data_IF_461231697961
#
_entry.id   IF_461231697961
#
_cell.length_a   1.000
_cell.length_b   1.000
_cell.length_c   1.000
_cell.angle_alpha   90.00
_cell.angle_beta   90.00
_cell.angle_gamma   90.00
#
_symmetry.space_group_name_H-M   'P 1'
#
loop_
_entity.id
_entity.type
_entity.pdbx_description
1 polymer ?
#
# COMPACT_ATOMS: atom_id res chain seq x y z
N UNK A 1 29.97 -40.87 58.84
CA UNK A 1 30.30 -39.69 57.84
C UNK A 1 30.00 -40.05 56.59
N UNK A 2 28.92 -40.08 55.67
CA UNK A 2 28.90 -40.70 54.23
C UNK A 2 28.45 -39.64 53.60
N UNK A 3 29.00 -39.75 52.39
CA UNK A 3 28.93 -38.74 51.28
C UNK A 3 27.52 -38.56 50.42
N UNK A 4 26.73 -37.65 50.50
CA UNK A 4 25.39 -37.29 49.73
C UNK A 4 26.03 -37.72 48.17
N UNK A 5 25.39 -38.50 47.15
CA UNK A 5 24.77 -38.53 45.86
C UNK A 5 24.55 -37.65 45.70
N UNK A 6 25.26 -37.09 44.53
CA UNK A 6 24.96 -35.46 43.55
C UNK A 6 24.40 -35.91 42.53
N UNK A 7 22.86 -35.49 42.58
CA UNK A 7 22.05 -35.95 41.29
C UNK A 7 22.11 -34.90 40.10
N UNK A 8 23.08 -34.71 39.01
CA UNK A 8 23.10 -33.50 38.50
C UNK A 8 22.21 -33.49 37.14
N UNK A 9 20.66 -33.19 37.78
CA UNK A 9 19.72 -32.69 36.12
C UNK A 9 20.71 -31.68 35.49
N UNK A 10 20.40 -32.78 34.08
CA UNK A 10 21.17 -31.65 32.93
C UNK A 10 19.77 -31.56 32.37
N UNK A 11 19.43 -30.29 32.42
CA UNK A 11 18.01 -29.51 31.98
C UNK A 11 18.42 -29.24 30.49
N UNK A 12 17.66 -30.14 29.65
CA UNK A 12 17.16 -29.59 28.18
C UNK A 12 16.87 -28.38 27.78
N UNK A 13 17.60 -27.46 27.54
CA UNK A 13 17.00 -26.10 26.98
C UNK A 13 16.43 -26.31 25.75
N UNK A 14 15.30 -26.92 25.32
CA UNK A 14 14.81 -26.26 23.98
C UNK A 14 14.45 -25.17 23.38
N UNK A 15 15.84 -24.49 22.78
CA UNK A 15 15.76 -23.71 22.15
C UNK A 15 14.41 -23.74 21.09
N UNK A 16 13.28 -23.52 20.80
CA UNK A 16 12.23 -23.25 19.94
C UNK A 16 12.75 -21.86 18.93
N UNK A 17 13.76 -22.11 18.58
CA UNK A 17 13.95 -21.33 17.10
C UNK A 17 12.58 -21.54 16.14
N UNK A 18 11.44 -20.45 16.53
CA UNK A 18 10.58 -20.55 15.53
C UNK A 18 10.68 -19.79 14.84
N UNK A 19 9.96 -20.11 13.59
CA UNK A 19 10.36 -19.19 12.39
C UNK A 19 9.45 -17.25 12.98
N UNK A 20 10.16 -16.48 12.95
CA UNK A 20 9.58 -15.52 13.69
C UNK A 20 8.06 -15.41 12.82
N UNK A 21 6.84 -15.65 13.09
CA UNK A 21 5.63 -15.39 13.10
C UNK A 21 5.38 -14.51 13.35
N UNK A 22 6.03 -13.25 12.20
CA UNK A 22 5.53 -12.04 11.77
C UNK A 22 3.50 -12.69 11.64
N UNK A 23 2.44 -11.82 12.63
CA UNK A 23 1.41 -11.73 12.55
C UNK A 23 0.68 -11.42 11.01
N UNK A 24 0.09 -12.16 10.65
CA UNK A 24 -0.21 -12.09 8.90
C UNK A 24 -0.53 -11.19 8.99
N UNK A 25 -0.42 -10.38 8.04
CA UNK A 25 -1.23 -8.77 7.69
C UNK A 25 -2.90 -9.38 7.13
N UNK A 26 -3.73 -8.33 7.37
CA UNK A 26 -5.27 -8.44 7.45
C UNK A 26 -5.45 -6.73 6.51
N UNK A 27 -7.27 -6.80 6.17
CA UNK A 27 -7.24 -5.08 6.43
C UNK A 27 -7.36 -4.54 7.41
N UNK A 28 -7.48 -5.04 9.08
CA UNK A 28 -6.88 -4.18 10.07
C UNK A 28 -5.57 -3.55 9.70
N UNK A 29 -5.10 -4.95 9.81
CA UNK A 29 -3.23 -3.61 9.36
C UNK A 29 -3.19 -3.23 8.62
N UNK A 30 -3.74 -2.24 7.32
CA UNK A 30 -4.10 -1.27 6.39
C UNK A 30 -4.85 -0.25 6.72
N UNK A 31 -6.32 -0.69 7.49
CA UNK A 31 -7.24 0.06 7.57
C UNK A 31 -6.82 1.24 8.54
N UNK A 32 -7.21 2.78 7.67
CA UNK A 32 -6.86 3.98 8.50
C UNK A 32 -6.98 4.74 6.84
N UNK A 33 -6.27 6.04 7.28
CA UNK A 33 -5.70 6.94 6.66
C UNK A 33 -4.27 7.70 6.62
N UNK A 34 -3.47 7.60 5.00
CA UNK A 34 -2.75 8.05 4.72
C UNK A 34 -1.99 8.58 3.90
N UNK A 35 -1.02 9.85 4.07
CA UNK A 35 -0.57 10.90 3.65
C UNK A 35 0.22 10.00 2.22
N UNK A 36 0.44 9.81 1.15
CA UNK A 36 0.94 9.45 -0.31
C UNK A 36 1.57 10.49 -0.95
N UNK A 37 2.69 10.38 -1.74
CA UNK A 37 3.00 10.65 -2.63
C UNK A 37 3.78 9.57 -4.52
N UNK A 38 2.89 10.20 -4.99
CA UNK A 38 3.36 9.42 -6.89
C UNK A 38 4.37 10.27 -7.30
N UNK A 39 5.19 9.46 -7.19
CA UNK A 39 6.69 10.05 -8.66
C UNK A 39 6.98 9.19 -9.83
N UNK A 40 7.07 10.10 -10.82
CA UNK A 40 7.43 8.91 -12.11
C UNK A 40 7.71 9.42 -13.65
N UNK A 41 6.89 8.59 -14.25
CA UNK A 41 6.65 9.02 -15.38
C UNK A 41 5.63 8.11 -15.92
N UNK A 42 4.91 8.33 -17.40
CA UNK A 42 3.88 8.03 -18.20
C UNK A 42 4.22 8.28 -19.57
N UNK A 43 4.53 7.15 -20.37
CA UNK A 43 4.77 6.98 -21.54
C UNK A 43 3.87 7.19 -22.42
N UNK A 44 3.79 8.07 -22.98
CA UNK A 44 2.55 8.53 -23.72
C UNK A 44 3.06 8.29 -25.42
N UNK A 45 1.63 8.38 -26.44
CA UNK A 45 2.02 8.18 -28.01
C UNK A 45 2.95 9.25 -28.04
N UNK A 46 2.98 10.77 -27.72
CA UNK A 46 3.91 11.87 -27.50
C UNK A 46 5.57 11.53 -26.84
N UNK A 47 5.60 10.46 -26.24
CA UNK A 47 7.12 10.66 -25.36
C UNK A 47 6.72 10.37 -24.00
N UNK A 48 7.85 10.59 -23.00
CA UNK A 48 7.92 10.01 -21.67
C UNK A 48 7.35 11.52 -20.88
N UNK A 49 6.72 11.65 -19.84
CA UNK A 49 5.91 12.45 -19.15
C UNK A 49 6.63 12.30 -17.78
N UNK A 50 6.76 13.78 -16.80
CA UNK A 50 7.20 13.22 -15.70
C UNK A 50 5.68 13.62 -14.82
N UNK A 51 5.56 12.96 -13.93
CA UNK A 51 4.52 12.60 -12.89
C UNK A 51 4.87 12.89 -11.16
N UNK A 52 4.40 13.87 -10.92
CA UNK A 52 3.84 14.03 -9.21
C UNK A 52 2.24 14.05 -8.88
N UNK A 53 1.87 13.42 -7.74
CA UNK A 53 0.87 13.68 -7.00
C UNK A 53 1.25 13.30 -5.74
N UNK A 54 0.07 14.14 -4.96
CA UNK A 54 0.41 13.93 -3.36
C UNK A 54 -1.23 14.19 -3.01
N UNK A 55 -1.54 13.18 -2.16
CA UNK A 55 -2.70 13.68 -1.59
C UNK A 55 -2.90 12.38 0.09
N UNK A 56 -4.64 12.70 0.12
CA UNK A 56 -4.88 11.39 1.44
C UNK A 56 -5.35 10.47 0.58
N UNK A 57 -5.45 9.29 1.48
CA UNK A 57 -6.31 8.03 1.16
C UNK A 57 -6.78 6.85 2.08
N UNK A 58 -7.87 6.60 1.95
CA UNK A 58 -8.14 5.96 3.33
C UNK A 58 -8.72 4.45 3.23
N UNK A 59 -8.15 3.64 3.93
CA UNK A 59 -8.92 2.47 3.60
C UNK A 59 -9.62 2.10 4.84
N UNK A 60 -11.14 1.27 4.40
CA UNK A 60 -11.46 0.80 5.45
C UNK A 60 -11.47 -0.75 6.08
N UNK A 61 -11.98 -1.36 6.69
CA UNK A 61 -12.18 -2.37 7.25
C UNK A 61 -12.35 -3.62 5.85
N UNK A 62 -13.66 -3.26 5.62
CA UNK A 62 -14.39 -3.71 4.44
C UNK A 62 -13.56 -3.70 2.73
N UNK A 63 -12.29 -3.21 2.57
CA UNK A 63 -11.39 -2.90 2.08
C UNK A 63 -12.06 -1.87 1.20
N UNK A 64 -12.96 -1.13 1.66
CA UNK A 64 -13.46 0.13 0.69
C UNK A 64 -12.79 1.60 0.74
N UNK A 65 -12.06 1.82 -0.25
CA UNK A 65 -10.87 2.83 -0.73
C UNK A 65 -12.19 4.38 -0.85
N UNK A 66 -11.17 5.32 -0.41
CA UNK A 66 -11.66 6.69 -0.58
C UNK A 66 -10.22 7.84 -0.56
N UNK A 67 -10.21 8.49 -1.44
CA UNK A 67 -9.59 9.38 -1.15
C UNK A 67 -9.29 10.88 -2.26
N UNK A 68 -8.29 11.94 -1.94
CA UNK A 68 -8.34 12.87 -3.00
C UNK A 68 -6.58 12.78 -3.03
N UNK A 69 -6.67 13.87 -4.54
CA UNK A 69 -5.13 14.16 -4.88
C UNK A 69 -5.03 15.26 -5.42
N UNK A 70 -4.05 15.87 -5.45
CA UNK A 70 -3.44 16.90 -6.36
C UNK A 70 -2.45 16.08 -7.06
N UNK A 71 -2.10 16.53 -8.54
CA UNK A 71 -1.51 16.10 -9.64
C UNK A 71 -0.74 16.81 -10.96
N UNK A 72 0.32 17.03 -11.28
CA UNK A 72 0.38 17.14 -12.02
C UNK A 72 1.51 16.12 -13.20
N UNK A 73 1.25 16.29 -14.10
CA UNK A 73 1.56 15.43 -15.57
C UNK A 73 1.74 16.25 -16.22
N UNK A 74 3.42 15.67 -17.07
CA UNK A 74 4.15 16.84 -17.76
C UNK A 74 4.14 18.66 -17.84
N UNK A 75 3.30 19.27 -16.10
CA UNK A 75 3.10 20.50 -15.56
C UNK A 75 1.62 21.08 -15.72
N UNK A 76 0.90 19.98 -16.53
CA UNK A 76 -0.61 20.36 -16.29
C UNK A 76 -1.10 19.68 -14.69
N UNK A 77 -1.65 20.88 -14.16
CA UNK A 77 -2.23 20.12 -12.95
C UNK A 77 -3.67 20.07 -12.79
N UNK A 78 -3.81 18.96 -12.07
CA UNK A 78 -5.46 18.10 -11.87
C UNK A 78 -5.83 18.24 -10.21
N UNK A 79 -7.17 18.65 -9.50
CA UNK A 79 -7.72 18.14 -8.48
C UNK A 79 -8.17 16.93 -8.73
N UNK A 80 -8.09 15.80 -8.60
CA UNK A 80 -8.58 14.32 -8.41
C UNK A 80 -9.58 14.08 -6.57
N UNK A 81 -10.55 12.88 -7.17
CA UNK A 81 -11.00 12.06 -6.30
C UNK A 81 -10.77 11.02 -6.46
N UNK A 82 -10.84 9.78 -5.65
CA UNK A 82 -10.24 8.55 -5.74
C UNK A 82 -11.11 7.95 -4.93
N UNK A 83 -11.62 6.71 -5.40
CA UNK A 83 -12.55 5.49 -5.16
C UNK A 83 -11.86 4.22 -5.46
N UNK A 84 -12.35 3.03 -4.97
CA UNK A 84 -11.73 1.71 -5.18
C UNK A 84 -11.93 0.76 -4.02
N UNK A 85 -11.15 -0.17 -4.27
CA UNK A 85 -10.59 -1.28 -3.16
C UNK A 85 -9.41 -1.85 -3.46
N UNK A 86 -9.41 -2.48 -2.15
CA UNK A 86 -8.14 -2.70 -1.49
C UNK A 86 -8.11 -4.27 -1.05
N UNK A 87 -7.21 -4.79 -1.71
CA UNK A 87 -6.97 -6.34 -1.50
C UNK A 87 -5.89 -6.44 -0.55
N UNK A 88 -6.07 -7.13 0.88
CA UNK A 88 -4.56 -7.50 1.74
C UNK A 88 -4.09 -9.05 2.03
N UNK A 89 -3.08 -9.16 1.62
CA UNK A 89 -2.82 -10.93 1.64
C UNK A 89 -2.07 -10.78 2.64
N UNK A 90 -2.06 -12.07 3.33
CA UNK A 90 -1.47 -12.85 4.92
C UNK A 90 0.14 -11.77 4.92
N UNK A 91 0.88 -12.53 3.41
CA UNK A 91 2.30 -12.05 3.40
C UNK A 91 2.66 -10.23 3.14
N UNK A 92 1.52 -9.50 3.77
CA UNK A 92 1.72 -8.17 3.57
C UNK A 92 2.24 -7.32 2.46
N UNK A 93 1.60 -8.33 1.12
CA UNK A 93 1.52 -7.78 -0.14
C UNK A 93 -0.16 -6.65 -0.19
N UNK A 94 -0.33 -6.16 -0.81
CA UNK A 94 -1.48 -5.65 -1.40
C UNK A 94 -1.95 -5.06 -2.51
N UNK A 95 -3.15 -4.97 -2.87
CA UNK A 95 -3.58 -4.15 -4.22
C UNK A 95 -4.66 -4.08 -4.26
N UNK A 96 -3.98 -2.64 -4.70
CA UNK A 96 -5.60 -1.46 -4.87
C UNK A 96 -5.95 -1.39 -5.93
N UNK A 97 -7.08 -1.38 -6.70
CA UNK A 97 -7.60 -0.99 -7.70
C UNK A 97 -8.29 0.02 -7.40
N UNK A 98 -7.98 1.50 -7.92
CA UNK A 98 -7.92 2.77 -7.70
C UNK A 98 -8.83 3.59 -9.17
N UNK A 99 -10.02 4.04 -8.83
CA UNK A 99 -10.88 4.68 -9.99
C UNK A 99 -10.45 6.48 -9.35
N UNK A 100 -10.46 7.42 -10.24
CA UNK A 100 -9.76 8.29 -10.38
C UNK A 100 -10.94 9.10 -11.00
N UNK A 101 -11.02 10.42 -10.40
CA UNK A 101 -12.30 10.94 -11.30
C UNK A 101 -11.68 12.40 -11.35
N UNK A 102 -12.38 13.04 -11.78
CA UNK A 102 -11.59 15.00 -11.68
C UNK A 102 -12.61 15.38 -11.13
N UNK A 103 -12.60 16.85 -11.56
CA UNK A 103 -13.28 17.93 -10.15
C UNK A 103 -14.71 17.74 -10.55
N UNK A 104 -15.01 17.53 -11.60
CA UNK A 104 -16.32 17.49 -12.28
C UNK A 104 -17.21 16.07 -12.35
N UNK A 105 -16.29 14.94 -11.60
CA UNK A 105 -16.84 13.35 -10.99
C UNK A 105 -16.58 12.73 -12.08
N UNK A 106 -16.26 13.24 -13.12
CA UNK A 106 -16.14 12.01 -14.80
C UNK A 106 -14.60 11.19 -14.27
N UNK A 107 -15.15 9.88 -14.37
CA UNK A 107 -14.06 8.97 -14.31
C UNK A 107 -12.73 9.51 -15.55
N UNK A 108 -11.79 9.76 -14.97
CA UNK A 108 -10.84 9.87 -15.82
C UNK A 108 -9.60 8.36 -16.10
N UNK A 109 -9.55 7.80 -15.09
CA UNK A 109 -8.37 6.69 -15.01
C UNK A 109 -9.03 5.35 -14.07
N UNK A 110 -8.39 4.24 -14.62
CA UNK A 110 -8.45 3.44 -13.50
C UNK A 110 -7.14 2.83 -13.67
N UNK A 111 -6.55 2.42 -12.23
CA UNK A 111 -5.15 1.61 -12.23
C UNK A 111 -5.19 1.25 -11.13
N UNK A 112 -4.58 -0.38 -10.97
CA UNK A 112 -4.15 -1.43 -10.37
C UNK A 112 -2.85 -0.84 -10.06
N UNK A 113 -2.98 -1.04 -8.70
CA UNK A 113 -1.54 -0.38 -7.87
C UNK A 113 -0.90 -1.57 -6.77
N UNK A 114 0.03 -2.11 -7.21
CA UNK A 114 0.77 -3.57 -6.35
C UNK A 114 1.53 -2.65 -5.01
N UNK A 115 1.32 -3.51 -4.43
CA UNK A 115 2.94 -3.02 -2.99
C UNK A 115 2.81 -3.86 -2.06
N UNK A 116 3.42 -3.06 -0.43
CA UNK A 116 3.71 -4.23 0.16
C UNK A 116 3.04 -3.03 1.75
N UNK A 117 2.69 -3.32 2.33
CA UNK A 117 2.86 -2.73 4.21
C UNK A 117 4.25 -3.00 4.73
N UNK A 118 4.33 -2.25 5.10
CA UNK A 118 5.91 -2.34 5.80
C UNK A 118 5.37 -1.42 7.22
N UNK A 119 6.61 -1.63 8.17
CA UNK A 119 6.29 -0.82 9.22
C UNK A 119 5.09 -1.06 10.10
N UNK A 120 4.98 -2.30 10.49
CA UNK A 120 3.40 -2.76 11.02
C UNK A 120 2.31 -2.35 10.40
N UNK A 121 2.28 -1.87 8.69
CA UNK A 121 0.91 -1.39 8.41
C UNK A 121 1.02 0.22 8.26
N UNK A 122 2.05 0.79 9.11
CA UNK A 122 1.75 2.23 9.15
C UNK A 122 2.77 3.13 7.58
N UNK A 123 3.26 2.03 7.02
CA UNK A 123 3.61 2.58 5.48
C UNK A 123 3.49 2.00 4.62
N UNK A 124 3.14 2.20 3.29
CA UNK A 124 2.89 1.66 2.24
C UNK A 124 4.32 1.91 0.74
N UNK A 125 5.05 0.92 0.30
CA UNK A 125 6.09 0.83 -1.18
C UNK A 125 4.59 0.34 -1.95
N UNK A 126 4.50 1.00 -2.88
CA UNK A 126 3.73 0.57 -4.00
C UNK A 126 4.35 0.86 -5.43
N UNK A 127 3.80 -0.11 -6.32
CA UNK A 127 3.97 0.57 -7.62
C UNK A 127 2.66 0.42 -8.76
N UNK A 128 2.46 1.16 -9.83
CA UNK A 128 1.45 0.92 -10.66
C UNK A 128 1.83 0.02 -11.93
N UNK A 129 1.11 -1.12 -11.58
CA UNK A 129 0.76 -2.04 -12.59
C UNK A 129 -0.09 -1.99 -13.91
N UNK A 130 -0.96 -1.07 -13.83
CA UNK A 130 -1.63 -0.80 -14.63
C UNK A 130 -1.92 0.67 -15.11
N UNK A 131 -2.27 1.30 -16.03
CA UNK A 131 -2.92 2.84 -16.47
C UNK A 131 -3.76 2.93 -17.39
N UNK A 132 -5.25 2.68 -17.01
CA UNK A 132 -6.05 2.73 -18.06
C UNK A 132 -6.92 3.97 -17.97
N UNK A 133 -6.95 4.70 -19.09
CA UNK A 133 -7.78 5.46 -19.10
C UNK A 133 -9.54 5.37 -19.30
N UNK A 134 -9.93 6.50 -19.50
CA UNK A 134 -11.34 6.15 -19.50
C UNK A 134 -11.92 5.67 -20.49
N UNK A 135 -10.93 6.10 -21.64
CA UNK A 135 -11.68 5.48 -23.11
C UNK A 135 -11.18 4.55 -23.53
N UNK A 136 -10.59 3.62 -22.11
CA UNK A 136 -10.33 2.17 -22.62
C UNK A 136 -8.48 1.88 -22.67
N UNK A 137 -7.61 3.13 -23.23
CA UNK A 137 -6.16 3.07 -23.66
C UNK A 137 -5.60 2.83 -22.29
N UNK A 138 -4.91 1.57 -22.47
CA UNK A 138 -3.85 1.65 -21.70
C UNK A 138 -2.55 2.51 -22.04
N UNK A 139 -1.36 3.26 -20.73
CA UNK A 139 -0.58 3.95 -20.52
C UNK A 139 0.55 3.11 -19.95
N UNK A 140 1.85 2.70 -20.63
CA UNK A 140 3.01 2.50 -19.60
C UNK A 140 3.21 2.99 -18.82
N UNK A 141 3.88 2.79 -17.89
CA UNK A 141 4.23 3.79 -16.56
C UNK A 141 5.32 3.23 -16.07
N UNK A 142 5.82 4.38 -15.51
CA UNK A 142 7.20 3.93 -14.21
C UNK A 142 6.88 4.84 -13.07
N UNK A 143 6.03 4.63 -12.28
CA UNK A 143 5.32 4.82 -11.01
C UNK A 143 5.25 4.47 -10.33
N UNK A 144 5.67 5.01 -9.12
CA UNK A 144 6.10 4.59 -7.45
C UNK A 144 5.41 5.36 -6.84
N UNK A 145 4.82 4.32 -5.65
CA UNK A 145 3.93 5.52 -4.22
C UNK A 145 5.07 4.90 -2.89
N UNK A 146 4.72 5.68 -2.07
CA UNK A 146 5.33 6.11 -0.77
C UNK A 146 4.27 6.64 -0.10
N UNK A 147 3.46 5.74 1.32
CA UNK A 147 2.51 6.38 1.84
C UNK A 147 2.69 6.15 3.65
N UNK A 148 2.50 7.23 4.26
CA UNK A 148 2.50 6.96 5.74
C UNK A 148 1.22 7.23 5.85
N UNK A 149 0.75 6.62 7.35
CA UNK A 149 -0.40 6.29 8.02
C UNK A 149 -0.23 7.88 8.77
N UNK A 150 -1.66 9.01 8.41
CA UNK A 150 -1.20 10.01 8.98
C UNK A 150 -2.70 9.41 9.94
N UNK A 151 -3.71 8.85 10.25
CA UNK A 151 -4.39 8.35 11.56
C UNK A 151 -4.98 6.91 10.99
N UNK A 152 -5.29 5.84 11.94
CA UNK A 152 -5.37 5.14 12.17
C UNK A 152 -6.78 4.96 12.38
N UNK A 153 -7.59 3.55 12.01
CA UNK A 153 -9.09 2.85 12.22
C UNK A 153 -9.47 3.00 13.43
N UNK A 154 -10.47 3.55 13.99
CA UNK A 154 -11.14 3.36 15.14
C UNK A 154 -11.33 2.28 15.49
N UNK A 155 -10.99 1.39 16.70
CA UNK A 155 -11.20 0.17 17.12
C UNK A 155 -12.58 0.29 17.48
#
# INVERSE_FOLDING_TARGET
>A
MKPARVFRAIGLFLLLAGPSLHAACTSATAAGTFGFTTTGTLILPSGPVPVGAVGLITFQLNGDVSGNQDRSVGGIFAHETITGTLTVNRDCTISLLANVFDSSGNLVRTSTIDGVLVNNGKQIRAIFETVVLANGVSLGSVLTVDANRVQGHAQ
#
